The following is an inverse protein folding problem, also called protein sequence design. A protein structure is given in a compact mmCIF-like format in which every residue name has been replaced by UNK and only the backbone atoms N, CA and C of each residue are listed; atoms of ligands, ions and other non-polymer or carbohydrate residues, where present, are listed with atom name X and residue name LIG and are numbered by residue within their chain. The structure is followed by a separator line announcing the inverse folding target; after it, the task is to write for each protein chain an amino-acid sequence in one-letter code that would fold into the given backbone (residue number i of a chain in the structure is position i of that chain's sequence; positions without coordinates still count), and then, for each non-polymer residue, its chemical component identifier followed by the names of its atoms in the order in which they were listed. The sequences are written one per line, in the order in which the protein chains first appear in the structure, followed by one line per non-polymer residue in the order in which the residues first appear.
data_IF_383281913203
#
_entry.id   IF_383281913203
#
_cell.length_a   1.000
_cell.length_b   1.000
_cell.length_c   1.000
_cell.angle_alpha   90.00
_cell.angle_beta   90.00
_cell.angle_gamma   90.00
#
_symmetry.space_group_name_H-M   'P 1'
#
loop_
_entity.id
_entity.type
_entity.pdbx_description
1 polymer ?
#
# COMPACT_ATOMS: atom_id res chain seq x y z
N UNK A 1 10.61 -11.13 -17.16
CA UNK A 1 9.34 -10.88 -16.22
C UNK A 1 9.39 -9.67 -15.46
N UNK A 2 8.38 -8.84 -15.89
CA UNK A 2 7.54 -7.56 -15.04
C UNK A 2 6.79 -8.18 -14.16
N UNK A 3 7.34 -7.94 -12.63
CA UNK A 3 6.37 -7.93 -11.42
C UNK A 3 6.33 -6.50 -10.50
N UNK A 4 5.12 -5.83 -10.62
CA UNK A 4 5.34 -5.16 -9.71
C UNK A 4 4.74 -5.17 -8.45
N UNK A 5 5.37 -3.99 -7.61
CA UNK A 5 4.65 -4.63 -5.86
C UNK A 5 4.58 -3.71 -4.95
N UNK A 6 3.35 -3.23 -4.64
CA UNK A 6 2.83 -2.10 -3.97
C UNK A 6 3.48 -2.78 -2.51
N UNK A 7 4.62 -2.30 -1.67
CA UNK A 7 4.56 -3.11 0.25
C UNK A 7 3.62 -2.35 1.01
N UNK A 8 2.41 -1.91 1.00
CA UNK A 8 1.73 -1.20 1.63
C UNK A 8 1.79 -1.84 3.15
N UNK A 9 1.59 -1.19 4.14
CA UNK A 9 2.11 -1.07 5.82
C UNK A 9 0.49 -1.78 6.36
N UNK A 10 -0.69 -1.96 5.63
CA UNK A 10 -1.95 -2.72 6.09
C UNK A 10 -1.86 -4.02 4.99
N UNK A 11 -0.96 -4.31 3.22
CA UNK A 11 -1.36 -4.68 2.86
C UNK A 11 -0.49 -4.69 1.29
N UNK A 12 -0.24 -5.84 0.87
CA UNK A 12 0.77 -5.94 -0.16
C UNK A 12 0.00 -5.93 -1.53
N UNK A 13 0.00 -5.56 -2.23
CA UNK A 13 -0.52 -5.61 -3.46
C UNK A 13 -0.18 -5.58 -4.89
N UNK A 14 0.03 -6.23 -5.68
CA UNK A 14 0.13 -6.48 -7.20
C UNK A 14 -0.85 -6.02 -7.89
N UNK A 15 -0.60 -6.24 -9.72
CA UNK A 15 -1.88 -5.70 -10.29
C UNK A 15 -3.27 -6.53 -10.17
N UNK A 16 -2.54 -7.71 -10.03
CA UNK A 16 -3.62 -9.12 -9.67
C UNK A 16 -3.86 -9.71 -8.40
N UNK A 17 -3.22 -9.06 -7.57
CA UNK A 17 -3.17 -9.87 -5.83
C UNK A 17 -3.62 -8.93 -5.25
N UNK A 18 -4.10 -9.28 -3.73
CA UNK A 18 -4.34 -8.08 -2.74
C UNK A 18 -4.15 -9.24 -1.24
N UNK A 19 -3.29 -8.35 -0.23
CA UNK A 19 -3.03 -9.31 0.65
C UNK A 19 -2.89 -9.20 2.04
N UNK A 20 -3.23 -9.16 3.44
CA UNK A 20 -3.02 -8.30 4.38
C UNK A 20 -1.21 -8.77 4.53
N UNK A 21 -0.46 -7.09 4.81
CA UNK A 21 1.02 -7.58 5.45
C UNK A 21 1.64 -8.57 6.44
N UNK A 22 0.12 -9.64 6.79
CA UNK A 22 0.58 -10.34 7.92
C UNK A 22 1.59 -11.81 7.85
N UNK A 23 1.86 -12.30 8.45
CA UNK A 23 3.05 -13.43 8.00
C UNK A 23 3.17 -14.10 9.87
N UNK A 24 3.09 -15.38 9.39
CA UNK A 24 3.59 -16.46 10.62
C UNK A 24 4.56 -17.23 9.88
N UNK A 25 6.02 -17.57 10.74
CA UNK A 25 6.89 -18.36 10.53
C UNK A 25 6.84 -19.46 11.51
N UNK A 26 6.93 -20.58 10.57
CA UNK A 26 7.07 -21.80 11.62
C UNK A 26 8.29 -22.84 10.70
N UNK A 27 8.42 -23.74 11.70
CA UNK A 27 9.19 -24.87 11.06
C UNK A 27 8.94 -25.93 10.63
N UNK A 28 7.22 -26.30 10.41
CA UNK A 28 6.64 -26.89 9.91
C UNK A 28 5.89 -26.29 8.83
N UNK A 29 5.26 -26.94 7.71
CA UNK A 29 3.65 -26.73 7.30
C UNK A 29 2.84 -26.71 8.35
N UNK A 30 2.07 -25.27 9.40
CA UNK A 30 1.13 -25.53 10.03
C UNK A 30 -0.27 -24.93 9.27
N UNK A 31 -1.64 -25.80 9.65
CA UNK A 31 -2.78 -25.27 9.34
C UNK A 31 -3.36 -25.59 8.29
N UNK A 32 -3.92 -24.91 7.25
CA UNK A 32 -4.32 -24.73 5.74
C UNK A 32 -3.37 -25.11 4.84
N UNK A 33 -4.05 -25.71 3.98
CA UNK A 33 -2.73 -25.92 2.79
C UNK A 33 -2.26 -24.97 1.82
N UNK A 34 -3.02 -23.69 2.41
CA UNK A 34 -3.34 -22.52 0.72
C UNK A 34 -2.62 -21.17 2.04
N UNK A 35 -2.02 -20.57 0.79
CA UNK A 35 -1.22 -19.46 0.82
C UNK A 35 0.18 -19.47 2.25
N UNK A 36 0.78 -20.90 1.49
CA UNK A 36 1.94 -20.42 2.29
C UNK A 36 3.30 -21.07 1.48
N UNK A 37 4.59 -20.39 1.93
CA UNK A 37 5.55 -20.44 1.04
C UNK A 37 6.68 -21.52 1.88
N UNK A 38 7.76 -22.36 1.40
CA UNK A 38 8.54 -22.65 1.51
C UNK A 38 9.84 -21.99 1.32
N UNK A 39 10.69 -21.53 1.91
CA UNK A 39 11.79 -20.92 1.65
C UNK A 39 13.19 -20.61 2.54
N UNK A 40 14.33 -21.52 1.95
CA UNK A 40 15.72 -21.46 3.02
C UNK A 40 15.19 -22.45 4.31
N UNK A 41 14.59 -23.20 4.46
CA UNK A 41 14.41 -24.63 4.97
C UNK A 41 12.91 -23.66 6.11
N UNK A 42 12.30 -23.25 5.91
CA UNK A 42 11.28 -22.52 6.90
C UNK A 42 9.89 -22.36 5.86
N UNK A 43 8.91 -22.57 7.08
CA UNK A 43 7.75 -22.26 6.20
C UNK A 43 7.02 -21.07 6.59
N UNK A 44 6.18 -20.09 5.79
CA UNK A 44 5.77 -19.10 5.99
C UNK A 44 4.03 -19.54 5.79
N UNK A 45 3.29 -18.88 6.31
CA UNK A 45 1.82 -18.52 5.95
C UNK A 45 1.43 -16.82 6.02
N UNK A 46 0.41 -16.59 4.98
CA UNK A 46 -0.31 -15.80 5.42
C UNK A 46 -1.49 -15.42 6.29
N UNK A 47 -1.48 -14.14 7.18
CA UNK A 47 -2.57 -14.28 8.35
C UNK A 47 -3.04 -12.85 8.01
N UNK A 48 -4.57 -12.48 8.29
CA UNK A 48 -5.12 -11.04 8.53
C UNK A 48 -4.56 -10.10 9.95
N UNK A 49 -3.87 -10.63 10.42
CA UNK A 49 -2.96 -10.03 11.50
C UNK A 49 -1.96 -9.56 10.60
N UNK A 50 -1.74 -8.20 10.45
CA UNK A 50 -0.48 -7.29 9.73
C UNK A 50 0.56 -7.66 10.94
N UNK A 51 1.74 -7.32 10.03
CA UNK A 51 3.09 -7.76 11.23
C UNK A 51 3.13 -6.06 11.68
N UNK A 52 4.15 -5.88 12.75
CA UNK A 52 4.47 -4.70 13.12
C UNK A 52 4.86 -3.60 12.24
N UNK A 53 4.74 -2.78 12.31
CA UNK A 53 5.26 -1.50 11.44
C UNK A 53 7.22 -1.34 11.82
N UNK A 54 7.48 -1.17 10.49
CA UNK A 54 9.09 -0.69 10.72
C UNK A 54 9.12 0.08 9.88
N UNK A 55 9.57 1.41 10.18
CA UNK A 55 9.49 2.47 9.45
C UNK A 55 10.43 2.07 8.50
N UNK A 56 11.80 1.50 8.52
CA UNK A 56 12.69 0.48 7.47
C UNK A 56 12.47 -0.46 7.34
N UNK A 57 11.82 -1.00 6.23
CA UNK A 57 10.89 -2.19 5.99
C UNK A 57 12.16 -3.11 5.16
N UNK A 58 13.71 -2.58 5.11
CA UNK A 58 14.79 -3.91 4.72
C UNK A 58 15.60 -4.15 6.25
N UNK A 59 15.01 -3.90 7.34
CA UNK A 59 15.42 -4.44 8.45
C UNK A 59 15.39 -5.79 9.07
N UNK A 60 13.90 -6.74 8.12
CA UNK A 60 14.32 -7.74 8.57
C UNK A 60 13.97 -8.57 7.15
N UNK A 61 13.39 -9.90 7.04
CA UNK A 61 13.30 -10.96 6.06
C UNK A 61 11.74 -11.12 5.56
N UNK A 62 10.74 -9.90 6.70
CA UNK A 62 9.12 -10.22 6.48
C UNK A 62 8.64 -9.26 5.02
N UNK A 63 9.21 -8.28 4.95
CA UNK A 63 8.87 -7.71 3.55
C UNK A 63 9.58 -8.62 2.24
N UNK A 64 10.11 -9.52 2.14
CA UNK A 64 11.09 -10.04 1.38
C UNK A 64 10.56 -11.09 0.72
N UNK A 65 9.82 -11.77 2.03
CA UNK A 65 9.20 -13.01 2.26
C UNK A 65 7.82 -13.10 1.42
N UNK A 66 7.24 -11.96 1.79
CA UNK A 66 5.90 -10.56 1.32
C UNK A 66 5.70 -10.42 -0.17
N UNK A 67 7.17 -10.61 -0.71
CA UNK A 67 7.36 -10.16 -1.96
C UNK A 67 7.65 -11.57 -2.57
N UNK A 68 7.75 -12.61 -2.37
CA UNK A 68 7.67 -14.18 -2.87
C UNK A 68 6.36 -14.43 -2.33
N UNK A 69 5.46 -14.49 -2.04
CA UNK A 69 4.41 -14.48 -2.01
C UNK A 69 3.58 -13.46 -3.05
N UNK A 70 3.67 -12.23 -3.54
CA UNK A 70 3.63 -11.50 -4.34
C UNK A 70 3.86 -11.83 -5.52
N UNK A 71 5.14 -12.51 -5.48
CA UNK A 71 5.78 -13.43 -7.14
C UNK A 71 5.05 -14.18 -7.55
N UNK A 72 5.27 -14.97 -6.46
CA UNK A 72 4.05 -16.84 -6.65
C UNK A 72 3.16 -16.66 -7.03
N UNK A 73 2.11 -15.63 -6.37
CA UNK A 73 0.54 -15.05 -6.68
C UNK A 73 0.56 -14.78 -8.14
N UNK A 74 1.48 -13.43 -8.94
CA UNK A 74 1.31 -13.37 -10.00
C UNK A 74 1.63 -14.31 -11.40
N UNK A 75 2.67 -15.11 -10.75
CA UNK A 75 3.07 -16.71 -11.44
C UNK A 75 2.34 -17.69 -11.70
N UNK A 76 1.18 -17.73 -10.59
CA UNK A 76 0.27 -18.31 -11.16
C UNK A 76 -1.19 -18.36 -11.22
N UNK A 77 -1.28 -17.04 -11.20
CA UNK A 77 -1.83 -15.79 -12.25
C UNK A 77 -1.78 -15.99 -13.55
N UNK A 78 -0.76 -16.24 -14.02
CA UNK A 78 -0.19 -16.53 -15.45
C UNK A 78 0.20 -17.82 -16.12
N UNK A 79 -0.07 -18.89 -14.90
CA UNK A 79 -0.01 -20.23 -15.29
C UNK A 79 1.30 -20.70 -15.80
N UNK A 80 2.82 -19.68 -15.20
CA UNK A 80 3.89 -19.77 -15.32
C UNK A 80 4.45 -21.53 -14.89
N UNK A 81 4.59 -22.65 -15.63
CA UNK A 81 5.03 -23.78 -15.22
C UNK A 81 6.02 -23.92 -14.22
N UNK A 82 6.45 -25.31 -13.53
CA UNK A 82 7.10 -25.36 -12.27
C UNK A 82 8.43 -25.62 -13.15
N UNK A 83 9.47 -25.27 -13.11
CA UNK A 83 10.88 -24.78 -13.69
C UNK A 83 12.05 -24.79 -12.56
N UNK A 84 12.85 -25.87 -12.92
CA UNK A 84 14.34 -25.62 -12.03
C UNK A 84 15.12 -24.62 -12.85
N UNK A 85 14.98 -24.09 -14.25
CA UNK A 85 15.53 -22.64 -14.75
C UNK A 85 15.32 -21.43 -14.13
N UNK A 86 16.11 -20.75 -13.69
CA UNK A 86 15.17 -19.38 -13.04
C UNK A 86 14.67 -18.74 -13.72
N UNK A 87 13.45 -18.60 -13.48
CA UNK A 87 12.45 -17.04 -14.06
C UNK A 87 13.30 -15.67 -13.72
N UNK A 88 13.65 -15.10 -14.83
CA UNK A 88 13.88 -13.61 -14.56
C UNK A 88 13.44 -12.57 -14.54
N UNK A 89 13.05 -11.97 -13.11
CA UNK A 89 12.57 -11.12 -12.24
C UNK A 89 12.87 -9.48 -12.70
N UNK A 90 12.25 -8.64 -13.40
CA UNK A 90 12.66 -7.33 -12.95
C UNK A 90 11.28 -7.15 -11.96
N UNK A 91 11.81 -6.37 -10.92
CA UNK A 91 10.69 -6.13 -9.55
C UNK A 91 10.66 -4.44 -9.93
N UNK A 92 9.19 -4.15 -10.11
CA UNK A 92 9.36 -3.09 -9.86
C UNK A 92 8.58 -2.39 -8.40
N UNK A 93 8.81 -1.58 -7.57
CA UNK A 93 8.58 -1.31 -6.29
C UNK A 93 8.15 -0.04 -5.86
N UNK A 94 7.34 0.48 -4.84
CA UNK A 94 7.23 1.85 -4.40
C UNK A 94 7.62 2.02 -3.17
N UNK A 95 7.50 3.16 -2.76
CA UNK A 95 8.18 4.22 -1.56
C UNK A 95 7.05 5.32 -1.40
N UNK A 96 6.85 5.87 -0.03
CA UNK A 96 6.47 7.28 0.21
C UNK A 96 7.00 7.99 -0.68
N UNK A 97 6.35 9.11 -0.95
CA UNK A 97 6.82 10.93 -1.89
C UNK A 97 8.43 10.83 -0.57
N UNK A 98 8.00 11.11 0.24
CA UNK A 98 8.94 11.58 1.34
C UNK A 98 9.77 10.74 1.80
N UNK A 99 9.90 9.53 1.63
CA UNK A 99 11.22 8.35 1.73
C UNK A 99 11.86 8.41 0.74
N UNK A 100 11.44 8.90 -0.55
CA UNK A 100 11.98 8.18 -1.60
C UNK A 100 13.45 8.40 -1.75
N UNK A 101 13.85 9.81 -1.45
CA UNK A 101 15.38 10.11 -1.92
C UNK A 101 15.99 9.32 -0.80
N UNK A 102 15.50 9.16 0.32
CA UNK A 102 16.64 8.78 1.28
C UNK A 102 16.51 6.91 1.26
N UNK A 103 15.85 6.34 0.85
CA UNK A 103 15.24 5.28 1.22
C UNK A 103 15.24 4.08 -0.43
N UNK A 104 15.06 4.57 -1.33
CA UNK A 104 15.09 4.27 -2.75
C UNK A 104 16.08 2.89 -2.84
N UNK A 105 17.64 3.53 -3.01
CA UNK A 105 19.06 2.59 -2.95
C UNK A 105 19.23 1.59 -2.13
N UNK A 106 18.50 1.56 -0.40
CA UNK A 106 18.66 0.92 0.02
C UNK A 106 17.73 -0.30 -0.25
N UNK A 107 16.36 -0.02 0.06
CA UNK A 107 14.93 -0.67 -0.57
C UNK A 107 15.13 -1.66 -2.02
N UNK A 108 15.86 -1.08 -3.29
CA UNK A 108 16.38 -1.55 -4.68
C UNK A 108 17.13 -2.60 -3.99
N UNK A 109 18.40 -2.52 -3.39
CA UNK A 109 19.34 -3.15 -2.73
C UNK A 109 18.80 -4.87 -2.10
N UNK A 110 17.77 -4.04 -1.37
CA UNK A 110 17.46 -5.44 -0.24
C UNK A 110 16.66 -6.21 -1.19
N UNK A 111 16.18 -6.04 -2.18
CA UNK A 111 15.10 -6.99 -2.68
C UNK A 111 16.24 -7.73 -3.72
N UNK A 112 17.31 -6.79 -4.87
CA UNK A 112 18.00 -7.69 -5.64
C UNK A 112 18.79 -8.81 -5.32
N UNK A 113 19.57 -8.99 -4.07
CA UNK A 113 20.04 -9.63 -3.09
C UNK A 113 20.99 -10.66 -4.47
N UNK A 114 21.94 -10.06 -4.25
CA UNK A 114 23.24 -10.87 -4.95
C UNK A 114 22.95 -11.49 -6.25
N UNK A 115 21.57 -10.97 -6.93
CA UNK A 115 21.44 -11.61 -8.54
C UNK A 115 21.21 -13.26 -8.23
N UNK A 116 20.82 -13.99 -7.16
CA UNK A 116 21.35 -15.35 -6.88
C UNK A 116 19.98 -15.89 -7.44
N UNK A 117 20.26 -17.06 -7.95
CA UNK A 117 18.58 -18.09 -7.83
C UNK A 117 17.74 -18.11 -6.58
N UNK A 118 16.77 -18.03 -6.44
CA UNK A 118 15.77 -18.10 -5.08
C UNK A 118 14.66 -19.40 -5.61
N UNK A 119 14.82 -20.05 -4.57
CA UNK A 119 14.09 -21.49 -5.00
C UNK A 119 13.00 -21.16 -3.62
N UNK A 120 12.21 -21.38 -4.13
CA UNK A 120 10.96 -21.60 -2.58
C UNK A 120 9.60 -22.41 -3.84
N UNK A 121 8.98 -23.73 -2.62
CA UNK A 121 7.53 -23.46 -2.42
C UNK A 121 6.50 -22.81 -2.29
N UNK A 122 5.59 -22.83 -3.25
CA UNK A 122 4.21 -21.98 -2.82
C UNK A 122 2.98 -22.84 -3.22
N UNK A 123 2.23 -23.35 -1.76
CA UNK A 123 1.05 -24.25 -2.33
C UNK A 123 1.61 -25.49 -2.62
N UNK A 124 2.29 -26.35 -2.27
CA UNK A 124 3.14 -27.14 -2.74
C UNK A 124 3.79 -26.90 -4.62
N UNK A 125 4.06 -26.23 -4.83
CA UNK A 125 4.29 -26.17 -6.85
C UNK A 125 5.97 -25.19 -6.46
N UNK A 126 6.80 -25.75 -7.24
CA UNK A 126 7.78 -24.86 -7.19
C UNK A 126 8.39 -24.22 -7.98
N UNK A 127 9.44 -23.33 -7.19
CA UNK A 127 9.40 -22.31 -8.47
C UNK A 127 11.30 -22.04 -8.30
N UNK A 128 11.86 -21.68 -9.12
CA UNK A 128 12.76 -20.95 -9.22
C UNK A 128 12.98 -19.41 -9.74
N UNK A 129 13.62 -18.39 -9.40
CA UNK A 129 13.53 -16.96 -9.80
C UNK A 129 14.72 -16.45 -9.40
N UNK A 130 14.72 -15.54 -10.51
CA UNK A 130 16.03 -14.19 -10.11
C UNK A 130 15.47 -13.16 -10.23
N UNK A 131 15.64 -12.57 -9.16
CA UNK A 131 15.61 -10.96 -9.12
C UNK A 131 16.87 -10.06 -10.16
N UNK A 132 16.68 -10.01 -11.50
CA UNK A 132 17.53 -9.43 -12.30
C UNK A 132 18.12 -7.65 -12.05
N UNK A 133 16.70 -7.34 -11.47
CA UNK A 133 16.65 -5.86 -11.63
C UNK A 133 15.60 -5.06 -10.94
N UNK A 134 15.94 -4.40 -10.16
CA UNK A 134 15.41 -3.53 -9.24
C UNK A 134 14.35 -2.12 -9.32
N UNK A 135 13.33 -1.35 -9.29
CA UNK A 135 13.60 -0.09 -9.84
C UNK A 135 12.32 -0.04 -9.13
N UNK A 136 12.16 1.34 -8.08
CA UNK A 136 11.56 1.90 -7.67
C UNK A 136 10.59 3.16 -7.68
N UNK A 137 9.52 3.72 -7.83
CA UNK A 137 8.60 4.68 -7.73
C UNK A 137 7.86 5.25 -7.02
N UNK A 138 7.55 6.62 -6.97
CA UNK A 138 6.76 7.22 -5.90
C UNK A 138 5.53 6.75 -5.87
N UNK A 139 4.95 6.14 -4.79
CA UNK A 139 3.59 5.77 -4.29
C UNK A 139 2.67 6.62 -5.04
N UNK A 140 2.42 7.57 -4.18
CA UNK A 140 1.82 8.87 -4.84
C UNK A 140 1.35 9.33 -6.21
N UNK A 141 2.56 9.03 -6.96
CA UNK A 141 2.74 9.58 -8.17
C UNK A 141 2.45 8.14 -9.00
N UNK A 142 2.36 7.41 -8.67
CA UNK A 142 2.28 6.38 -9.84
C UNK A 142 0.93 5.79 -9.80
N UNK A 143 -0.03 5.83 -8.86
CA UNK A 143 -1.58 5.91 -8.70
C UNK A 143 -2.30 6.99 -9.78
N UNK A 144 -1.62 8.01 -9.80
CA UNK A 144 -1.87 9.22 -10.23
C UNK A 144 -2.14 8.99 -12.03
N UNK A 145 -0.56 8.69 -11.91
CA UNK A 145 -0.54 8.17 -13.69
C UNK A 145 -1.16 7.65 -14.27
N UNK A 146 -2.26 6.62 -13.18
CA UNK A 146 -3.30 5.95 -14.04
C UNK A 146 -4.73 6.76 -14.20
N UNK A 147 -4.58 7.90 -13.93
CA UNK A 147 -5.51 9.39 -14.09
C UNK A 147 -5.16 9.99 -14.86
N UNK A 148 -3.46 9.93 -15.46
CA UNK A 148 -3.11 11.18 -16.09
C UNK A 148 -4.02 11.91 -16.87
N UNK A 149 -4.91 10.99 -18.00
CA UNK A 149 -5.55 12.03 -19.45
C UNK A 149 -6.55 13.33 -18.14
N UNK A 150 -6.54 13.06 -17.08
CA UNK A 150 -7.92 13.66 -16.02
C UNK A 150 -7.10 14.61 -15.82
N UNK A 151 -5.97 14.42 -15.01
CA UNK A 151 -5.23 15.31 -14.19
C UNK A 151 -4.57 16.48 -15.12
N UNK A 152 -4.05 15.91 -16.29
CA UNK A 152 -3.11 17.04 -16.86
C UNK A 152 -3.97 18.23 -17.97
N UNK A 153 -5.47 18.53 -17.35
CA UNK A 153 -6.48 19.18 -17.49
C UNK A 153 -6.51 20.35 -16.67
N UNK A 154 -5.91 20.33 -15.57
CA UNK A 154 -6.04 20.81 -14.55
C UNK A 154 -5.20 21.76 -14.18
N UNK A 155 -4.51 22.69 -14.12
CA UNK A 155 -3.47 23.97 -13.45
C UNK A 155 -2.64 23.97 -12.61
N UNK A 156 -3.35 23.07 -11.21
CA UNK A 156 -3.14 22.64 -10.06
C UNK A 156 -3.83 21.13 -9.99
N UNK A 157 -3.33 20.47 -9.45
CA UNK A 157 -4.28 19.35 -8.20
C UNK A 157 -3.20 18.71 -7.31
N UNK A 158 -4.01 18.35 -6.27
CA UNK A 158 -3.28 17.55 -4.97
C UNK A 158 -3.72 16.58 -4.96
N UNK A 159 -2.65 15.32 -5.09
CA UNK A 159 -2.25 13.94 -4.71
C UNK A 159 -2.54 13.57 -3.36
N UNK A 160 -3.49 13.03 -2.94
CA UNK A 160 -3.21 12.69 -1.19
C UNK A 160 -3.40 11.18 -1.20
N UNK A 161 -2.70 10.50 -0.96
CA UNK A 161 -2.17 8.99 -0.92
C UNK A 161 -2.42 8.84 0.76
N UNK A 162 -3.90 7.99 1.57
CA UNK A 162 -3.74 7.70 2.42
C UNK A 162 -3.55 6.67 3.03
N UNK A 163 -2.14 6.11 3.13
CA UNK A 163 -1.41 4.77 3.75
C UNK A 163 -1.79 4.30 4.89
N UNK A 164 -0.83 3.30 5.23
CA UNK A 164 -1.60 2.56 6.80
C UNK A 164 -0.61 3.26 7.42
N UNK A 165 0.01 4.06 7.49
CA UNK A 165 0.89 4.79 8.73
C UNK A 165 1.29 6.41 8.19
N UNK A 166 1.30 6.65 6.91
CA UNK A 166 1.41 8.27 6.78
C UNK A 166 0.43 8.22 5.32
N UNK A 167 -0.04 9.57 5.53
CA UNK A 167 -0.85 10.37 4.70
C UNK A 167 -0.13 11.46 3.66
N UNK A 168 0.44 10.61 2.53
CA UNK A 168 1.33 11.83 1.72
C UNK A 168 0.69 12.66 0.80
N UNK A 169 1.31 13.60 0.49
CA UNK A 169 0.54 15.09 -0.47
C UNK A 169 1.32 14.99 -1.38
N UNK A 170 1.34 14.88 -2.31
CA UNK A 170 1.89 15.40 -3.87
C UNK A 170 1.21 16.40 -4.81
N UNK A 171 1.62 18.01 -4.86
CA UNK A 171 1.19 18.66 -5.79
C UNK A 171 1.56 18.64 -7.16
N UNK A 172 0.49 18.54 -8.25
CA UNK A 172 0.36 18.68 -9.43
C UNK A 172 0.23 20.08 -9.88
N UNK A 173 1.50 20.46 -10.85
CA UNK A 173 1.16 21.27 -11.82
C UNK A 173 1.09 21.27 -13.06
N UNK A 174 -0.25 21.49 -13.89
CA UNK A 174 -0.10 20.90 -15.26
C UNK A 174 0.22 19.67 -15.35
N UNK A 175 -0.20 18.42 -14.40
CA UNK A 175 -0.16 17.37 -14.68
C UNK A 175 0.99 16.56 -14.30
N UNK A 176 2.03 17.54 -14.23
CA UNK A 176 3.65 17.12 -13.91
C UNK A 176 3.74 17.64 -11.94
N UNK A 177 4.91 16.63 -11.29
CA UNK A 177 5.10 16.61 -9.79
C UNK A 177 5.79 18.14 -9.70
N UNK A 178 5.46 18.34 -8.55
CA UNK A 178 6.01 19.60 -7.90
C UNK A 178 6.15 18.73 -7.06
N UNK A 179 7.62 18.53 -6.96
CA UNK A 179 8.53 17.89 -5.83
C UNK A 179 9.01 18.67 -4.76
N UNK A 180 9.06 19.72 -4.70
CA UNK A 180 9.03 21.03 -4.00
C UNK A 180 8.17 21.23 -2.92
N UNK A 181 7.06 20.07 -3.38
CA UNK A 181 5.64 20.26 -2.45
C UNK A 181 5.01 19.08 -2.54
N UNK A 182 5.93 18.21 -1.43
CA UNK A 182 5.93 17.00 -0.78
C UNK A 182 5.42 17.27 0.62
N UNK A 183 4.74 16.74 1.18
CA UNK A 183 4.01 16.79 1.94
C UNK A 183 3.53 15.29 3.13
N UNK A 184 4.42 15.10 4.46
CA UNK A 184 3.89 13.73 4.73
C UNK A 184 3.01 14.14 6.43
N UNK A 185 2.10 13.33 6.52
CA UNK A 185 1.09 13.36 7.62
C UNK A 185 1.59 12.11 8.72
N UNK A 186 2.16 11.81 9.48
CA UNK A 186 2.56 10.90 9.91
C UNK A 186 1.39 10.22 10.78
N UNK A 187 0.40 10.63 10.54
CA UNK A 187 -0.84 9.57 11.14
C UNK A 187 -1.42 8.85 9.32
N UNK A 188 -1.89 7.54 9.52
CA UNK A 188 -2.67 7.28 8.65
C UNK A 188 -3.22 6.11 8.99
N UNK A 189 -4.01 5.36 8.70
CA UNK A 189 -5.50 4.21 8.93
C UNK A 189 -4.76 3.59 10.01
N UNK A 190 -3.73 3.19 10.39
CA UNK A 190 -3.23 1.96 11.60
C UNK A 190 -3.36 2.75 12.49
N UNK A 191 -3.11 4.72 12.66
CA UNK A 191 -2.72 5.25 14.18
C UNK A 191 -3.79 5.12 14.24
N UNK A 192 -4.97 5.45 13.23
CA UNK A 192 -6.62 5.75 13.69
C UNK A 192 -6.98 4.14 14.23
N UNK A 193 -6.56 3.02 13.60
CA UNK A 193 -6.99 1.78 14.39
C UNK A 193 -6.25 1.86 15.89
N UNK A 194 -5.37 2.05 15.85
CA UNK A 194 -4.52 1.93 17.37
C UNK A 194 -5.57 2.67 18.40
N UNK A 195 -5.29 3.93 17.72
CA UNK A 195 -6.00 4.69 18.68
C UNK A 195 -7.60 4.81 19.03
N UNK A 196 -8.61 4.02 18.59
CA UNK A 196 -9.73 3.69 18.53
C UNK A 196 -9.37 1.78 18.95
N UNK A 197 -8.92 1.12 19.12
CA UNK A 197 -8.90 0.04 19.59
C UNK A 197 -8.63 0.44 21.12
N UNK A 198 -7.47 0.96 21.30
CA UNK A 198 -6.88 1.65 22.81
C UNK A 198 -7.98 2.17 23.92
N UNK A 199 -8.57 3.59 22.83
CA UNK A 199 -9.89 4.02 23.38
C UNK A 199 -11.18 2.74 24.02
N UNK A 200 -11.73 2.59 23.05
CA UNK A 200 -12.69 1.21 23.16
C UNK A 200 -12.40 -0.19 24.60
N UNK A 201 -11.19 -0.52 24.82
CA UNK A 201 -10.46 -1.14 25.17
C UNK A 201 -10.67 -0.26 26.85
N UNK A 202 -10.38 0.90 26.73
CA UNK A 202 -10.01 1.63 28.50
C UNK A 202 -11.47 1.69 28.51
N UNK A 203 -12.20 2.08 27.70
CA UNK A 203 -14.18 2.45 28.09
C UNK A 203 -14.90 1.10 28.23
N UNK A 204 -14.29 0.41 27.29
CA UNK A 204 -15.58 -0.93 27.35
C UNK A 204 -15.08 -2.15 27.17
N UNK A 205 -13.77 -2.03 27.99
CA UNK A 205 -12.61 -3.69 28.00
C UNK A 205 -13.22 -4.16 27.36
N UNK A 206 -13.61 -3.97 25.64
CA UNK A 206 -13.58 -4.51 24.80
C UNK A 206 -12.21 -4.76 23.81
N UNK A 207 -11.79 -5.56 22.86
CA UNK A 207 -10.44 -5.60 21.91
C UNK A 207 -11.45 -5.90 20.79
N UNK A 208 -11.28 -4.61 19.76
CA UNK A 208 -11.46 -4.79 18.52
C UNK A 208 -10.22 -4.89 17.32
N UNK A 209 -10.87 -5.54 16.30
CA UNK A 209 -10.06 -6.38 15.34
C UNK A 209 -10.20 -4.99 14.13
N UNK A 210 -8.95 -4.82 13.33
CA UNK A 210 -9.39 -3.96 12.02
C UNK A 210 -10.59 -3.83 11.64
N UNK A 211 -11.14 -4.96 11.14
CA UNK A 211 -12.26 -5.43 10.17
C UNK A 211 -13.10 -4.71 11.15
N UNK A 212 -13.61 -5.14 12.19
CA UNK A 212 -14.92 -4.35 12.98
C UNK A 212 -14.71 -2.92 13.20
N UNK A 213 -13.81 -2.05 12.85
CA UNK A 213 -13.77 -0.87 12.86
C UNK A 213 -13.57 -0.71 11.28
N UNK A 214 -13.47 -1.33 9.84
CA UNK A 214 -13.59 -0.92 8.94
C UNK A 214 -14.95 -1.22 8.43
N UNK A 215 -15.90 -2.15 8.98
CA UNK A 215 -16.99 -2.14 8.86
C UNK A 215 -17.77 -1.02 9.56
N UNK A 216 -17.90 -0.43 10.45
CA UNK A 216 -18.27 0.76 11.23
C UNK A 216 -18.00 2.55 10.24
N UNK A 217 -16.46 2.03 9.71
CA UNK A 217 -16.57 3.51 8.52
C UNK A 217 -17.16 3.55 7.96
N UNK A 218 -17.03 1.99 6.80
CA UNK A 218 -17.93 1.94 5.80
C UNK A 218 -19.72 2.13 5.93
N UNK A 219 -19.98 2.42 6.87
CA UNK A 219 -21.90 1.81 7.18
C UNK A 219 -21.59 0.46 6.81
N UNK A 220 -21.04 -0.47 7.00
CA UNK A 220 -21.59 -2.05 6.74
C UNK A 220 -22.20 -2.51 7.73
N UNK A 221 -22.75 -3.21 7.81
CA UNK A 221 -23.28 -3.88 9.09
C UNK A 221 -22.79 -4.37 9.77
N UNK A 222 -22.91 -4.43 11.27
CA UNK A 222 -22.27 -4.64 12.24
C UNK A 222 -22.82 -5.18 13.45
N UNK A 223 -22.09 -5.99 14.18
CA UNK A 223 -22.28 -6.33 15.61
C UNK A 223 -22.18 -6.00 16.92
N UNK A 224 -21.52 -4.74 16.48
CA UNK A 224 -20.61 -4.02 17.65
C UNK A 224 -21.94 -3.28 18.28
N UNK A 225 -21.58 -2.54 19.41
CA UNK A 225 -22.89 -2.17 20.36
C UNK A 225 -22.76 -0.51 19.63
N UNK A 226 -24.13 0.34 19.70
CA UNK A 226 -24.10 1.86 19.42
C UNK A 226 -23.07 2.59 19.73
N UNK A 227 -22.79 2.80 21.72
CA UNK A 227 -22.03 3.22 21.82
C UNK A 227 -20.47 3.02 21.37
N UNK A 228 -20.24 1.88 21.20
CA UNK A 228 -18.51 1.48 19.87
C UNK A 228 -18.59 2.10 18.67
N UNK A 229 -19.97 2.18 18.12
CA UNK A 229 -19.94 2.92 16.98
C UNK A 229 -19.88 3.80 16.54
N UNK A 230 -20.72 4.97 17.58
CA UNK A 230 -20.47 6.58 17.54
C UNK A 230 -19.30 6.98 18.22
N UNK A 231 -18.42 5.86 19.34
CA UNK A 231 -16.91 6.34 19.17
C UNK A 231 -16.14 6.26 18.13
N UNK A 232 -16.11 5.17 17.37
CA UNK A 232 -15.35 4.73 15.96
C UNK A 232 -15.49 6.05 14.91
N UNK A 233 -17.25 6.24 14.82
CA UNK A 233 -17.50 7.48 14.01
C UNK A 233 -16.86 8.70 14.24
N UNK A 234 -16.81 8.97 15.79
CA UNK A 234 -15.93 10.51 16.53
C UNK A 234 -14.47 10.65 15.81
N UNK A 235 -13.95 9.65 16.69
CA UNK A 235 -12.55 9.36 16.26
C UNK A 235 -12.17 9.74 14.82
N UNK A 236 -12.98 8.91 14.14
CA UNK A 236 -12.31 9.01 12.58
C UNK A 236 -13.07 10.45 11.96
N UNK A 237 -14.08 11.37 12.55
CA UNK A 237 -13.77 12.36 12.28
C UNK A 237 -12.68 13.06 12.83
N UNK A 238 -12.56 13.68 14.08
CA UNK A 238 -11.80 13.92 14.63
C UNK A 238 -10.22 14.01 13.69
N UNK A 239 -10.03 12.26 13.78
CA UNK A 239 -8.30 11.99 12.38
C UNK A 239 -8.61 13.08 11.12
N UNK A 240 -9.71 12.64 10.94
CA UNK A 240 -9.97 13.72 9.53
C UNK A 240 -9.49 15.11 9.25
N UNK A 241 -10.29 15.95 10.39
CA UNK A 241 -10.36 17.16 10.80
C UNK A 241 -8.85 17.54 11.89
N UNK A 242 -7.83 17.08 11.79
CA UNK A 242 -6.66 17.10 11.66
C UNK A 242 -5.92 16.96 10.90
N UNK A 243 -6.43 16.12 10.09
CA UNK A 243 -5.55 16.01 8.53
C UNK A 243 -6.24 17.15 7.85
N UNK A 244 -6.91 17.81 7.82
CA UNK A 244 -7.73 18.75 7.16
C UNK A 244 -6.59 20.32 7.65
N UNK A 245 -6.57 20.10 8.99
CA UNK A 245 -6.03 21.16 9.04
C UNK A 245 -4.60 21.21 9.35
N UNK A 246 -3.79 20.30 9.24
CA UNK A 246 -2.59 19.67 8.79
C UNK A 246 -2.34 20.31 7.06
N UNK A 247 -3.11 19.95 6.63
CA UNK A 247 -3.19 20.78 5.14
C UNK A 247 -3.07 22.38 4.90
N UNK A 248 -4.54 22.71 5.63
CA UNK A 248 -4.43 24.01 5.95
C UNK A 248 -3.22 24.89 6.39
N UNK A 249 -2.35 23.84 7.47
CA UNK A 249 -1.43 24.94 8.38
C UNK A 249 -0.16 24.54 6.52
N UNK A 250 -0.10 23.75 5.88
CA UNK A 250 1.23 24.06 4.77
C UNK A 250 0.13 24.75 3.62
N UNK A 251 -0.80 25.79 3.33
CA UNK A 251 -1.02 26.31 2.48
C UNK A 251 -1.87 25.76 1.74
N UNK A 252 -2.38 24.33 2.03
CA UNK A 252 -2.90 23.70 0.76
C UNK A 252 -4.24 23.79 1.41
N UNK A 253 -5.03 24.62 0.70
CA UNK A 253 -7.23 24.96 0.26
C UNK A 253 -7.66 23.81 -0.31
N UNK A 254 -7.84 22.82 0.13
CA UNK A 254 -8.45 21.48 -0.15
C UNK A 254 -10.50 21.98 -0.83
N UNK A 255 -10.72 23.47 -0.43
CA UNK A 255 -11.89 23.86 -0.87
C UNK A 255 -11.70 24.58 -2.26
N UNK A 256 -10.48 25.07 -2.66
CA UNK A 256 -10.22 25.66 -3.70
C UNK A 256 -9.51 25.11 -5.42
N UNK A 257 -8.83 23.74 -4.75
CA UNK A 257 -8.05 22.43 -5.20
C UNK A 257 -8.71 21.37 -5.76
N UNK A 258 -8.11 20.67 -6.80
CA UNK A 258 -8.89 19.70 -6.94
C UNK A 258 -7.56 18.42 -6.30
N UNK A 259 -8.38 17.51 -5.52
CA UNK A 259 -8.13 16.67 -4.43
C UNK A 259 -8.49 15.15 -5.07
N UNK A 260 -6.70 14.19 -5.57
CA UNK A 260 -7.10 13.14 -5.79
C UNK A 260 -6.26 12.09 -4.48
N UNK A 261 -7.56 11.37 -4.52
CA UNK A 261 -7.73 10.51 -3.39
C UNK A 261 -7.15 8.92 -3.56
N UNK A 262 -5.79 8.65 -3.10
CA UNK A 262 -5.25 7.51 -3.22
C UNK A 262 -5.37 6.98 -2.40
N UNK A 263 -4.65 5.29 -2.56
CA UNK A 263 -4.47 4.32 -1.45
C UNK A 263 -5.66 4.10 -0.69
N UNK A 264 -5.38 3.09 -0.02
CA UNK A 264 -6.75 2.01 0.66
C UNK A 264 -7.10 2.69 1.95
N UNK A 265 -6.34 3.14 2.29
CA UNK A 265 -7.06 4.42 3.75
C UNK A 265 -8.52 5.75 2.87
N UNK A 266 -7.75 5.60 1.42
CA UNK A 266 -8.87 6.81 0.84
C UNK A 266 -10.34 6.21 0.56
N UNK A 267 -10.04 5.52 0.13
CA UNK A 267 -11.70 4.01 0.07
C UNK A 267 -12.31 3.99 1.21
N UNK A 268 -11.40 3.65 2.34
CA UNK A 268 -12.09 3.66 3.19
C UNK A 268 -12.79 4.64 4.10
N UNK A 269 -12.12 5.71 4.32
CA UNK A 269 -12.33 6.92 4.51
C UNK A 269 -13.70 7.67 3.43
N UNK A 270 -13.92 7.47 2.68
CA UNK A 270 -13.90 7.79 0.87
C UNK A 270 -15.85 8.30 1.80
N UNK A 271 -16.74 7.93 1.97
CA UNK A 271 -18.23 8.22 2.38
C UNK A 271 -18.09 9.14 3.94
N UNK A 272 -16.82 9.17 4.49
CA UNK A 272 -16.91 10.22 5.65
C UNK A 272 -16.40 11.70 5.27
N UNK A 273 -15.44 11.15 4.70
CA UNK A 273 -15.17 12.51 2.87
C UNK A 273 -16.17 13.09 2.22
N UNK A 274 -16.81 12.43 2.03
CA UNK A 274 -17.79 13.43 1.12
C UNK A 274 -18.89 13.70 1.69
N UNK A 275 -19.33 13.15 2.79
CA UNK A 275 -20.27 13.70 4.00
C UNK A 275 -19.80 14.88 4.15
N UNK A 276 -18.73 15.04 4.99
CA UNK A 276 -17.91 15.75 5.56
C UNK A 276 -18.00 17.76 4.51
N UNK A 277 -18.00 17.39 3.31
CA UNK A 277 -18.43 18.36 2.31
C UNK A 277 -16.82 19.64 2.77
N UNK A 278 -16.09 19.18 2.94
CA UNK A 278 -14.48 19.75 3.49
C UNK A 278 -13.86 20.44 2.09
N UNK A 279 -13.87 18.94 1.17
CA UNK A 279 -13.03 19.15 0.05
C UNK A 279 -14.14 19.67 -1.20
N UNK A 280 -14.27 20.48 -2.07
CA UNK A 280 -14.82 20.98 -2.79
C UNK A 280 -14.71 20.11 -4.14
N UNK A 281 -14.18 19.25 -4.37
CA UNK A 281 -13.73 18.77 -5.72
C UNK A 281 -13.21 16.94 -5.30
N UNK A 282 -13.22 16.41 -4.80
CA UNK A 282 -12.79 15.18 -4.53
C UNK A 282 -12.76 14.24 -5.96
N UNK A 283 -11.52 13.43 -5.66
CA UNK A 283 -12.08 12.71 -6.90
C UNK A 283 -11.24 11.32 -6.44
N UNK A 284 -11.85 10.35 -6.54
CA UNK A 284 -11.23 8.77 -5.41
C UNK A 284 -10.63 7.80 -6.85
N UNK A 285 -9.64 7.82 -6.84
CA UNK A 285 -8.94 6.55 -7.19
C UNK A 285 -9.40 5.06 -7.01
N UNK A 286 -10.68 4.89 -7.41
CA UNK A 286 -11.14 3.45 -7.12
C UNK A 286 -10.36 2.09 -7.02
N UNK A 287 -9.34 1.84 -8.09
CA UNK A 287 -8.36 0.70 -8.21
C UNK A 287 -7.31 0.75 -6.87
N UNK A 288 -7.68 -0.49 -6.11
CA UNK A 288 -6.62 -0.53 -4.93
C UNK A 288 -5.49 -0.67 -5.88
N UNK A 289 -5.11 -1.26 -6.55
CA UNK A 289 -4.28 -1.75 -7.14
C UNK A 289 -3.45 -0.95 -8.36
N UNK A 290 -4.02 0.35 -7.88
CA UNK A 290 -3.27 1.68 -9.16
C UNK A 290 -1.84 1.98 -9.07
N UNK A 291 -1.49 1.97 -7.52
CA UNK A 291 0.44 2.02 -7.19
C UNK A 291 0.67 1.18 -8.40
N UNK A 292 0.28 -0.30 -7.91
CA UNK A 292 1.05 -1.49 -8.64
C UNK A 292 1.02 -1.13 -10.01
N UNK A 293 0.06 -0.97 -10.60
CA UNK A 293 -0.15 -1.05 -12.28
C UNK A 293 0.42 0.50 -12.62
N UNK A 294 0.51 1.66 -12.09
CA UNK A 294 0.97 2.65 -12.11
C UNK A 294 3.01 2.73 -12.20
N UNK A 295 3.15 1.80 -11.67
CA UNK A 295 4.74 1.07 -11.58
C UNK A 295 5.16 1.16 -12.81
N UNK A 296 4.02 -0.21 -13.34
CA UNK A 296 4.47 -0.72 -14.93
C UNK A 296 4.19 0.10 -16.07
N UNK A 297 3.12 1.75 -15.96
CA UNK A 297 2.95 2.24 -16.51
C UNK A 297 4.53 3.01 -16.83
N UNK A 298 5.05 3.94 -15.43
CA UNK A 298 6.20 4.13 -15.41
C UNK A 298 7.16 3.72 -15.88
N UNK A 299 7.65 2.48 -15.66
CA UNK A 299 8.20 1.61 -16.59
C UNK A 299 8.30 1.86 -17.78
N UNK A 300 7.32 1.31 -18.40
CA UNK A 300 7.17 1.23 -19.87
C UNK A 300 7.29 2.38 -20.57
N UNK A 301 7.20 3.67 -20.29
CA UNK A 301 7.43 5.20 -20.16
C UNK A 301 9.02 5.27 -20.18
N UNK A 302 9.45 4.90 -19.68
CA UNK A 302 11.28 4.69 -19.18
C UNK A 302 11.52 4.11 -20.53
N UNK A 303 11.36 2.78 -20.76
CA UNK A 303 11.99 1.86 -21.49
C UNK A 303 11.65 2.55 -23.34
N UNK A 304 10.51 2.99 -23.30
CA UNK A 304 10.32 3.62 -24.33
C UNK A 304 11.03 5.13 -24.83
N UNK A 305 11.28 5.60 -23.83
CA UNK A 305 11.66 6.87 -24.08
C UNK A 305 13.83 6.65 -23.98
N UNK A 306 14.01 5.74 -23.54
CA UNK A 306 15.50 5.04 -23.73
C UNK A 306 15.69 4.39 -24.87
N UNK A 307 14.89 3.57 -25.57
CA UNK A 307 15.41 2.91 -26.65
C UNK A 307 14.92 3.86 -27.55
N UNK A 308 14.98 5.30 -28.00
CA UNK A 308 14.79 6.01 -28.92
C UNK A 308 16.46 7.01 -29.02
#
# INVERSE_FOLDING_TARGET
MIISVDHGNKSIKTPNALFTSGLISSEGLQGFKTDYICWNGRYYTLTEQRISYLRDKTEDERFYVLTLFAIAKELERRKAAETLDPIDITLLIGLPPAHYEQLHSCFEQYFLRRREAIDFEYNGKYYSIRISKVLSYPQAFAAAVTQYSTLKTYSVAYIIDIGGFTIDVLKLRNGRPDLAVVESFEKGVITLYNSITSKCNALYARILEDCDIDEVIRNQPTVLPGEVQQLIRSMTGEFLSEFYNFLRERGIDVKTSKCVFAGGGSLLLRGMIERGNKVAFPIFIEDIHANARGYELLYQSEVASNGQ
#
